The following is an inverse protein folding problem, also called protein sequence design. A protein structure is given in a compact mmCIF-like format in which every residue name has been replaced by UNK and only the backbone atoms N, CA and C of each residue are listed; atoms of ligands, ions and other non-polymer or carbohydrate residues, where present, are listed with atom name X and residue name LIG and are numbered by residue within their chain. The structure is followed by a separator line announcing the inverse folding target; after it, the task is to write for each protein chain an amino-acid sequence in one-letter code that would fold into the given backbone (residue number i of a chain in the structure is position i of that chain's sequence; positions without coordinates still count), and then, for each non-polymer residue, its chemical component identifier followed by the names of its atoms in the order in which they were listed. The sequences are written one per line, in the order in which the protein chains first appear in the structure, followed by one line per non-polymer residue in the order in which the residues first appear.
data_IF_149402061664
#
_entry.id   IF_149402061664
#
_cell.length_a   1.000
_cell.length_b   1.000
_cell.length_c   1.000
_cell.angle_alpha   90.00
_cell.angle_beta   90.00
_cell.angle_gamma   90.00
#
_symmetry.space_group_name_H-M   'P 1'
#
loop_
_entity.id
_entity.type
_entity.pdbx_description
1 polymer ?
#
# COMPACT_ATOMS: atom_id res chain seq x y z
N UNK A 1 6.04 9.16 14.49
CA UNK A 1 6.69 9.12 12.95
C UNK A 1 5.58 9.21 11.67
N UNK A 2 5.71 10.28 10.50
CA UNK A 2 4.50 10.01 9.62
C UNK A 2 5.04 8.78 8.81
N UNK A 3 3.66 8.04 8.49
CA UNK A 3 4.44 6.42 7.64
C UNK A 3 2.89 6.39 6.63
N UNK A 4 3.91 6.54 5.30
CA UNK A 4 2.73 6.46 4.25
C UNK A 4 2.20 5.13 3.46
N UNK A 5 1.53 5.03 2.68
CA UNK A 5 1.19 3.79 1.50
C UNK A 5 0.23 4.35 0.20
N UNK A 6 0.76 4.02 -0.91
CA UNK A 6 0.06 4.09 -1.90
C UNK A 6 -0.94 2.48 -1.66
N UNK A 7 -1.97 2.76 -2.17
CA UNK A 7 -2.90 2.42 -2.24
C UNK A 7 -3.47 1.59 -3.83
N UNK A 8 -3.24 1.37 -4.74
CA UNK A 8 -3.31 1.43 -6.06
C UNK A 8 -4.43 0.13 -6.52
N UNK A 9 -5.70 0.68 -7.43
CA UNK A 9 -6.18 -0.69 -7.97
C UNK A 9 -5.97 -0.83 -9.23
N UNK A 10 -5.90 -2.16 -9.15
CA UNK A 10 -5.74 -2.79 -10.28
C UNK A 10 -6.99 -3.35 -11.04
N UNK A 11 -7.32 -2.82 -12.84
CA UNK A 11 -8.05 -3.31 -13.54
C UNK A 11 -7.53 -3.74 -14.87
N UNK A 12 -8.36 -4.60 -15.36
CA UNK A 12 -8.43 -4.49 -17.31
C UNK A 12 -9.92 -4.73 -17.95
N UNK A 13 -9.73 -5.19 -18.85
CA UNK A 13 -11.03 -5.55 -20.04
C UNK A 13 -12.27 -6.21 -18.95
N UNK A 14 -11.47 -7.24 -18.20
CA UNK A 14 -12.14 -8.29 -17.37
C UNK A 14 -12.80 -8.13 -15.73
N UNK A 15 -12.37 -7.26 -15.81
CA UNK A 15 -12.91 -6.21 -14.51
C UNK A 15 -11.76 -5.87 -13.30
N UNK A 16 -12.22 -5.97 -12.20
CA UNK A 16 -11.17 -5.77 -10.71
C UNK A 16 -9.97 -6.99 -11.25
N UNK A 17 -8.92 -6.20 -10.76
CA UNK A 17 -7.77 -7.60 -10.27
C UNK A 17 -7.27 -7.07 -8.77
N UNK A 18 -7.68 -6.60 -8.21
CA UNK A 18 -7.76 -6.09 -6.50
C UNK A 18 -6.79 -4.57 -6.48
N UNK A 19 -6.92 -4.51 -5.42
CA UNK A 19 -5.71 -3.56 -4.42
C UNK A 19 -4.12 -3.68 -4.56
N UNK A 20 -3.68 -3.07 -4.97
CA UNK A 20 -2.26 -3.22 -4.21
C UNK A 20 -1.32 -2.05 -3.04
N UNK A 21 -0.66 -2.56 -2.37
CA UNK A 21 -0.44 -1.50 -1.30
C UNK A 21 1.22 -1.61 -1.52
N UNK A 22 1.74 -0.52 -1.40
CA UNK A 22 3.16 0.33 -1.36
C UNK A 22 3.61 1.16 -0.14
N UNK A 23 4.63 0.46 0.29
CA UNK A 23 4.82 0.91 1.34
C UNK A 23 6.15 2.26 1.16
N UNK A 24 5.99 3.24 2.03
CA UNK A 24 6.73 4.15 1.31
C UNK A 24 7.88 4.52 2.06
N UNK A 25 8.69 4.81 2.06
CA UNK A 25 10.05 5.83 2.93
C UNK A 25 9.82 7.09 3.60
N UNK A 26 9.51 7.64 2.61
CA UNK A 26 9.48 9.77 3.40
C UNK A 26 8.73 9.62 3.71
N UNK A 27 9.11 10.54 4.91
CA UNK A 27 8.41 10.70 6.08
C UNK A 27 7.19 12.25 6.13
N UNK A 28 6.38 12.56 4.90
CA UNK A 28 6.42 14.06 4.21
C UNK A 28 5.43 13.19 3.18
N UNK A 29 3.96 13.76 2.68
CA UNK A 29 3.83 13.38 1.73
C UNK A 29 3.94 14.08 0.72
N UNK A 30 4.65 15.26 0.54
CA UNK A 30 4.92 15.50 -0.83
C UNK A 30 5.96 14.17 -1.31
N UNK A 31 7.07 14.09 -0.36
CA UNK A 31 8.15 13.59 -0.87
C UNK A 31 7.31 12.14 -1.35
N UNK A 32 6.78 11.70 -0.77
CA UNK A 32 5.59 10.19 -0.28
C UNK A 32 5.16 9.75 -1.57
N UNK A 33 4.31 10.95 -2.08
CA UNK A 33 3.01 11.42 -3.45
C UNK A 33 4.66 11.22 -4.61
N UNK A 34 5.36 11.77 -4.45
CA UNK A 34 6.74 11.88 -5.97
C UNK A 34 7.19 9.98 -5.05
N UNK A 35 7.67 9.45 -4.57
CA UNK A 35 7.82 8.48 -4.47
C UNK A 35 6.41 6.66 -5.23
N UNK A 36 5.26 7.48 -4.85
CA UNK A 36 4.30 6.60 -5.13
C UNK A 36 4.08 6.44 -6.44
N UNK A 37 4.30 7.76 -7.26
CA UNK A 37 4.54 8.07 -8.46
C UNK A 37 5.07 6.95 -9.13
N UNK A 38 6.56 7.22 -8.97
CA UNK A 38 7.55 6.24 -9.37
C UNK A 38 7.11 4.55 -9.42
N UNK A 39 7.08 4.02 -7.94
CA UNK A 39 6.63 3.07 -7.61
C UNK A 39 5.61 2.64 -8.38
N UNK A 40 4.36 2.89 -8.65
CA UNK A 40 3.25 2.71 -9.89
C UNK A 40 3.43 2.64 -11.44
N UNK A 41 4.09 3.65 -11.09
CA UNK A 41 4.57 3.84 -12.70
C UNK A 41 5.71 2.74 -13.37
N UNK A 42 6.28 2.61 -12.45
CA UNK A 42 7.37 1.35 -12.63
C UNK A 42 6.62 -0.52 -12.82
N UNK A 43 6.01 -0.38 -11.99
CA UNK A 43 4.67 -1.65 -11.84
C UNK A 43 3.52 -1.65 -12.53
N UNK A 44 3.32 -0.58 -13.64
CA UNK A 44 2.58 -0.74 -14.48
C UNK A 44 3.01 -1.34 -16.15
N UNK A 45 3.48 -1.80 -16.57
CA UNK A 45 4.32 -2.52 -17.70
C UNK A 45 3.70 -3.55 -18.10
N UNK A 46 2.56 -4.11 -17.31
CA UNK A 46 1.64 -4.79 -18.14
C UNK A 46 0.92 -4.88 -18.86
N UNK A 47 1.16 -5.80 -20.13
CA UNK A 47 0.56 -5.52 -21.51
C UNK A 47 -1.72 -5.43 -20.55
N UNK A 48 -2.42 -5.08 -20.89
CA UNK A 48 -3.30 -4.43 -20.64
C UNK A 48 -3.94 -4.36 -19.33
N UNK A 49 -3.24 -3.56 -18.36
CA UNK A 49 -3.62 -3.55 -16.96
C UNK A 49 -3.28 -1.92 -16.68
N UNK A 50 -4.29 -1.52 -16.06
CA UNK A 50 -4.54 -0.26 -15.56
C UNK A 50 -4.22 -0.03 -14.09
N UNK A 51 -3.29 0.93 -13.19
CA UNK A 51 -2.76 0.59 -11.99
C UNK A 51 -2.10 1.85 -11.79
N UNK A 52 -2.33 3.25 -12.83
CA UNK A 52 -1.73 4.37 -12.68
C UNK A 52 -2.40 4.97 -11.76
N UNK A 53 -3.47 4.71 -11.27
CA UNK A 53 -4.23 5.61 -10.16
C UNK A 53 -3.90 5.18 -8.47
N UNK A 54 -3.91 5.58 -7.74
CA UNK A 54 -3.55 5.74 -6.27
C UNK A 54 -3.84 6.36 -5.40
N UNK A 55 -4.59 5.77 -3.87
CA UNK A 55 -4.72 6.96 -2.86
C UNK A 55 -3.54 6.97 -2.22
N UNK A 56 -3.27 7.97 -1.83
CA UNK A 56 -2.08 8.31 -0.67
C UNK A 56 -2.75 8.06 0.58
N UNK A 57 -2.13 7.72 1.34
CA UNK A 57 -2.86 7.02 2.98
C UNK A 57 -1.66 7.03 3.85
N UNK A 58 -1.91 8.20 4.97
CA UNK A 58 -1.10 8.56 6.00
C UNK A 58 -1.56 7.53 7.16
N UNK A 59 -0.89 6.45 7.61
CA UNK A 59 -0.70 5.58 8.79
C UNK A 59 -0.42 6.65 9.81
N UNK A 60 -1.15 6.14 10.94
CA UNK A 60 -1.25 6.51 12.07
C UNK A 60 0.15 5.28 13.04
N UNK A 61 0.93 5.45 13.87
CA UNK A 61 2.10 5.15 14.31
C UNK A 61 1.49 3.59 15.14
N UNK A 62 0.35 3.14 15.05
CA UNK A 62 0.00 2.49 15.55
C UNK A 62 -0.82 1.22 14.21
N UNK A 63 -1.13 1.81 12.94
CA UNK A 63 -1.62 1.16 12.19
C UNK A 63 -0.76 0.37 11.04
N UNK A 64 -0.93 -0.94 10.75
CA UNK A 64 -0.20 -1.46 10.38
C UNK A 64 -0.61 -1.79 8.80
N UNK A 65 0.77 -1.96 7.67
CA UNK A 65 0.11 -2.72 6.31
C UNK A 65 -0.37 -3.60 6.41
N UNK A 66 -1.46 -3.79 5.14
CA UNK A 66 -2.36 -4.63 5.41
C UNK A 66 -1.63 -6.07 4.70
N UNK A 67 -1.61 -6.81 5.88
CA UNK A 67 -0.21 -8.08 5.54
C UNK A 67 -1.13 -9.14 6.33
N UNK A 68 -1.19 -10.81 5.45
CA UNK A 68 -1.13 -11.77 6.18
C UNK A 68 -1.27 -11.70 7.90
N UNK A 69 -2.70 -11.68 8.62
CA UNK A 69 -2.31 -11.92 10.25
C UNK A 69 -1.89 -13.64 10.37
N UNK A 70 -1.21 -13.89 11.23
CA UNK A 70 -0.78 -15.03 11.88
C UNK A 70 -1.86 -15.56 12.67
N UNK A 71 -2.63 -16.80 12.84
CA UNK A 71 -3.73 -16.76 13.37
C UNK A 71 -3.38 -16.62 15.30
N UNK A 72 -1.78 -16.66 15.90
CA UNK A 72 -1.70 -16.04 17.15
C UNK A 72 -1.95 -14.41 17.18
N UNK A 73 -1.59 -13.96 15.90
CA UNK A 73 -2.24 -12.39 16.05
C UNK A 73 -3.84 -12.29 16.01
N UNK A 74 -4.55 -12.71 15.34
CA UNK A 74 -5.99 -13.16 15.19
C UNK A 74 -6.13 -13.39 16.51
N UNK A 75 -6.10 -14.28 16.84
CA UNK A 75 -6.75 -15.11 18.31
C UNK A 75 -6.24 -13.65 19.59
N UNK A 76 -4.87 -13.39 19.87
CA UNK A 76 -4.48 -12.78 20.73
C UNK A 76 -5.06 -11.15 20.76
N UNK A 77 -4.74 -10.34 19.82
CA UNK A 77 -4.79 -9.52 19.33
C UNK A 77 -3.58 -8.61 19.36
N UNK A 78 -2.14 -9.35 19.95
CA UNK A 78 -0.87 -9.38 20.05
C UNK A 78 -0.39 -9.29 18.71
N UNK A 79 0.13 -7.92 17.56
CA UNK A 79 0.34 -7.50 16.69
C UNK A 79 1.74 -8.16 16.99
N UNK A 80 2.96 -8.69 16.01
CA UNK A 80 3.92 -8.54 15.84
C UNK A 80 4.39 -6.84 15.25
N UNK A 81 5.53 -6.13 16.39
CA UNK A 81 6.18 -4.42 16.31
C UNK A 81 5.27 -3.73 17.23
N UNK A 82 4.21 -4.43 17.71
CA UNK A 82 3.69 -3.48 19.34
C UNK A 82 4.85 -3.50 20.37
N UNK A 83 5.82 -3.15 19.88
CA UNK A 83 6.92 -2.45 21.53
C UNK A 83 6.57 -1.05 22.18
#
# INVERSE_FOLDING_TARGET
MSRFIAVSHAWNLKGSLGFQVYALTPPQAPEAQVQADATITSTGDSPGQWNKVFTLVELEDNEYYARPLTWLERLTGNFKGRG
#
